data_IF_567138116296
#
_entry.id   IF_567138116296
#
_cell.length_a   1.000
_cell.length_b   1.000
_cell.length_c   1.000
_cell.angle_alpha   90.00
_cell.angle_beta   90.00
_cell.angle_gamma   90.00
#
_symmetry.space_group_name_H-M   'P 1'
#
loop_
_entity.id
_entity.type
_entity.pdbx_description
1 polymer ?
#
# COMPACT_ATOMS: atom_id res chain seq x y z
N UNK A 1 -2.89 -3.60 12.69
CA UNK A 1 -2.99 -2.35 11.74
C UNK A 1 -1.90 -1.24 12.13
N UNK A 2 -1.21 -0.97 10.90
CA UNK A 2 -0.18 0.14 10.99
C UNK A 2 -0.64 1.59 11.41
N UNK A 3 -0.11 2.09 11.68
CA UNK A 3 -0.54 3.46 12.21
C UNK A 3 -1.06 4.22 11.23
N UNK A 4 -0.08 4.58 10.42
CA UNK A 4 -0.59 4.94 8.95
C UNK A 4 -1.61 4.43 8.27
N UNK A 5 -2.04 3.39 8.23
CA UNK A 5 -3.12 2.65 7.72
C UNK A 5 -4.30 3.51 8.73
N UNK A 6 -4.45 3.23 9.65
CA UNK A 6 -5.10 4.08 11.10
C UNK A 6 -5.59 5.38 10.45
N UNK A 7 -4.64 6.17 10.49
CA UNK A 7 -4.78 7.55 10.48
C UNK A 7 -5.55 8.13 9.13
N UNK A 8 -5.22 7.15 7.66
CA UNK A 8 -5.66 7.07 6.50
C UNK A 8 -7.57 6.68 6.71
N UNK A 9 -7.37 5.32 7.26
CA UNK A 9 -9.16 5.41 7.30
C UNK A 9 -9.88 6.44 8.50
N UNK A 10 -9.23 7.16 9.39
CA UNK A 10 -9.71 7.55 10.12
C UNK A 10 -10.34 9.14 9.05
N UNK A 11 -9.11 9.50 8.37
CA UNK A 11 -9.02 10.87 7.24
C UNK A 11 -10.46 10.82 6.52
N UNK A 12 -10.48 9.19 5.97
CA UNK A 12 -11.64 9.25 4.75
C UNK A 12 -13.01 8.68 5.86
N UNK A 13 -12.95 8.65 7.03
CA UNK A 13 -14.02 8.56 7.82
C UNK A 13 -14.57 9.82 8.11
N UNK A 14 -13.59 10.73 8.28
CA UNK A 14 -13.69 12.53 8.69
C UNK A 14 -14.37 12.64 7.03
N UNK A 15 -14.04 13.15 5.97
CA UNK A 15 -13.94 13.39 4.45
C UNK A 15 -15.34 12.64 4.25
N UNK A 16 -16.31 11.92 4.72
CA UNK A 16 -17.78 11.07 4.74
C UNK A 16 -18.32 12.13 5.66
N UNK A 17 -17.92 12.62 6.89
CA UNK A 17 -18.52 13.45 7.91
C UNK A 17 -18.43 14.73 7.62
N UNK A 18 -17.72 15.12 6.93
CA UNK A 18 -18.23 17.09 6.39
C UNK A 18 -18.78 16.39 5.02
N UNK A 19 -18.65 15.56 4.35
CA UNK A 19 -19.37 15.84 2.65
C UNK A 19 -20.95 15.76 3.60
N UNK A 20 -21.34 14.53 4.35
CA UNK A 20 -22.84 14.66 4.62
C UNK A 20 -23.36 15.97 5.30
N UNK A 21 -22.12 16.26 6.08
CA UNK A 21 -22.91 17.95 6.75
C UNK A 21 -22.69 18.42 5.62
N UNK A 22 -22.60 18.80 4.62
CA UNK A 22 -22.59 19.41 3.51
C UNK A 22 -23.85 18.99 2.58
N UNK A 23 -24.12 18.04 2.75
CA UNK A 23 -25.73 17.33 2.20
C UNK A 23 -26.79 17.64 2.76
N UNK A 24 -26.62 17.99 4.58
CA UNK A 24 -27.69 18.61 5.13
C UNK A 24 -27.86 17.06 6.00
N UNK A 25 -27.01 15.82 5.89
CA UNK A 25 -27.50 14.59 6.53
C UNK A 25 -27.31 14.88 7.85
N UNK A 26 -28.85 14.19 8.25
CA UNK A 26 -28.99 14.02 9.68
C UNK A 26 -27.93 13.21 10.61
N UNK A 27 -27.46 12.95 11.63
CA UNK A 27 -26.76 12.44 12.85
C UNK A 27 -27.07 9.94 12.18
N UNK A 28 -28.90 10.32 11.97
CA UNK A 28 -29.62 9.00 11.79
C UNK A 28 -29.09 8.84 10.43
N UNK A 29 -29.26 9.62 9.16
CA UNK A 29 -28.69 9.41 7.81
C UNK A 29 -27.27 9.01 7.54
N UNK A 30 -26.71 9.22 8.37
CA UNK A 30 -24.80 8.72 8.63
C UNK A 30 -24.88 8.02 9.51
N UNK A 31 -25.37 7.36 10.38
CA UNK A 31 -25.17 6.07 11.61
C UNK A 31 -26.60 5.33 11.25
N UNK A 32 -26.43 4.19 11.43
CA UNK A 32 -26.09 3.35 9.94
C UNK A 32 -26.51 4.59 8.97
N UNK A 33 -25.64 4.64 7.86
CA UNK A 33 -25.76 5.18 6.56
C UNK A 33 -26.98 4.35 5.63
N UNK A 34 -27.74 5.25 5.37
CA UNK A 34 -28.72 4.15 4.35
C UNK A 34 -28.33 3.90 3.00
N UNK A 35 -28.35 3.26 2.29
CA UNK A 35 -27.70 2.63 1.00
C UNK A 35 -27.93 3.93 -0.28
N UNK A 36 -28.92 4.80 -0.11
CA UNK A 36 -28.71 6.04 -0.85
C UNK A 36 -27.62 6.93 -0.56
N UNK A 37 -27.71 6.89 0.83
CA UNK A 37 -26.32 7.70 1.60
C UNK A 37 -25.07 7.37 1.13
N UNK A 38 -24.86 6.02 0.88
CA UNK A 38 -23.79 5.18 0.38
C UNK A 38 -23.47 5.37 -1.02
N UNK A 39 -25.00 5.45 -1.83
CA UNK A 39 -24.51 5.73 -3.56
C UNK A 39 -23.96 7.31 -3.66
N UNK A 40 -25.05 8.42 -2.89
CA UNK A 40 -24.64 9.41 -3.01
C UNK A 40 -23.01 10.23 -2.82
N UNK A 41 -22.70 9.33 -1.96
CA UNK A 41 -21.37 9.48 -0.91
C UNK A 41 -20.63 8.73 -2.27
N UNK A 42 -20.84 7.79 -3.08
CA UNK A 42 -19.69 7.42 -3.88
C UNK A 42 -19.53 8.09 -5.27
N UNK A 43 -21.33 8.26 -6.05
CA UNK A 43 -21.29 9.22 -6.83
C UNK A 43 -20.51 10.42 -6.79
N UNK A 44 -20.59 11.10 -5.48
CA UNK A 44 -19.93 12.67 -5.33
C UNK A 44 -18.08 12.92 -6.01
N UNK A 45 -17.58 11.52 -6.28
CA UNK A 45 -16.26 11.40 -7.20
C UNK A 45 -16.09 10.74 -8.20
N UNK A 46 -17.19 10.57 -8.96
CA UNK A 46 -17.64 10.33 -10.18
C UNK A 46 -16.55 11.67 -10.51
N UNK A 47 -15.65 11.38 -11.73
CA UNK A 47 -15.04 12.15 -12.60
C UNK A 47 -13.66 12.84 -11.65
N UNK A 48 -13.80 12.95 -10.30
CA UNK A 48 -12.88 13.40 -9.88
C UNK A 48 -12.01 12.53 -9.33
N UNK A 49 -11.82 11.87 -8.76
CA UNK A 49 -10.89 10.17 -7.91
C UNK A 49 -10.70 9.37 -8.80
N UNK A 50 -9.81 8.19 -8.83
CA UNK A 50 -9.52 6.73 -9.42
C UNK A 50 -10.65 5.88 -8.33
N UNK A 51 -11.84 5.18 -9.26
CA UNK A 51 -11.90 4.47 -8.67
C UNK A 51 -11.57 3.25 -7.68
N UNK A 52 -10.27 3.32 -7.71
CA UNK A 52 -9.57 2.33 -6.58
C UNK A 52 -9.75 3.42 -5.11
N UNK A 53 -9.58 4.88 -5.38
CA UNK A 53 -9.65 5.94 -4.40
C UNK A 53 -10.94 5.79 -3.87
N UNK A 54 -12.21 5.52 -4.77
CA UNK A 54 -13.84 5.79 -4.23
C UNK A 54 -13.73 4.87 -3.30
N UNK A 55 -13.66 3.44 -4.03
CA UNK A 55 -13.70 2.11 -3.01
C UNK A 55 -12.99 2.23 -2.01
N UNK A 56 -11.67 2.77 -1.29
CA UNK A 56 -11.28 2.85 -0.51
C UNK A 56 -11.64 3.55 0.58
N UNK A 57 -12.13 4.88 0.10
CA UNK A 57 -13.05 5.63 1.09
C UNK A 57 -14.25 5.08 1.85
N UNK A 58 -15.45 4.26 0.72
CA UNK A 58 -16.29 4.00 1.15
C UNK A 58 -16.04 2.62 1.89
N UNK A 59 -15.08 2.06 1.71
CA UNK A 59 -14.28 1.12 2.60
C UNK A 59 -13.79 1.27 4.34
N UNK A 60 -13.58 2.20 4.30
CA UNK A 60 -13.04 3.70 5.59
C UNK A 60 -14.79 3.11 6.54
N UNK A 61 -15.59 3.92 5.96
CA UNK A 61 -17.50 4.15 6.18
C UNK A 61 -17.54 2.98 6.57
N UNK A 62 -17.50 2.02 5.93
CA UNK A 62 -18.10 0.58 6.17
C UNK A 62 -17.32 -0.16 7.80
N UNK A 63 -15.73 0.15 7.51
CA UNK A 63 -15.01 -0.11 8.90
C UNK A 63 -15.78 0.23 10.13
N UNK A 64 -15.53 1.73 9.86
CA UNK A 64 -16.08 2.54 11.10
C UNK A 64 -17.56 2.10 11.22
N UNK A 65 -18.65 2.22 10.95
CA UNK A 65 -19.95 1.14 10.44
C UNK A 65 -20.20 -0.11 11.48
N UNK A 66 -18.83 -0.90 11.37
CA UNK A 66 -19.16 -2.01 11.31
C UNK A 66 -18.50 -2.54 13.16
N UNK A 67 -17.25 -1.59 13.36
CA UNK A 67 -16.90 -1.02 14.49
C UNK A 67 -17.78 -0.98 15.72
N UNK A 68 -18.67 0.22 15.53
CA UNK A 68 -19.65 -0.01 15.99
C UNK A 68 -20.84 -0.72 16.35
N UNK A 69 -20.59 -2.02 15.52
CA UNK A 69 -21.32 -3.25 16.03
C UNK A 69 -23.16 -3.06 15.15
N UNK A 70 -22.88 -2.00 14.44
CA UNK A 70 -24.16 -1.52 13.13
C UNK A 70 -24.47 -2.09 11.84
N UNK A 71 -25.26 -2.69 11.56
CA UNK A 71 -25.64 -2.98 10.04
C UNK A 71 -25.43 -2.56 8.90
N UNK A 72 -24.48 -2.97 7.71
CA UNK A 72 -24.39 -2.11 6.73
C UNK A 72 -24.87 -2.39 5.64
N UNK A 73 -25.51 -1.23 5.05
CA UNK A 73 -27.03 -1.47 4.54
C UNK A 73 -26.23 -1.50 2.75
N UNK A 74 -24.71 -1.72 2.29
CA UNK A 74 -24.32 -1.47 1.07
C UNK A 74 -24.15 -2.72 0.33
N UNK A 75 -25.31 -2.76 -1.03
CA UNK A 75 -25.60 -3.91 -1.13
C UNK A 75 -24.95 -3.99 -2.69
N UNK A 76 -25.38 -4.47 -3.42
CA UNK A 76 -25.29 -4.69 -4.77
C UNK A 76 -25.02 -3.47 -5.85
N UNK A 77 -26.04 -2.47 -5.53
CA UNK A 77 -26.44 -1.52 -6.14
C UNK A 77 -24.69 -0.18 -6.05
N UNK A 78 -24.38 -0.54 -4.42
CA UNK A 78 -23.29 0.26 -4.28
C UNK A 78 -22.00 -0.27 -5.11
N UNK A 79 -22.38 -1.32 -5.56
CA UNK A 79 -20.87 -1.86 -6.24
C UNK A 79 -21.35 -1.53 -7.95
N UNK A 80 -22.40 -1.44 -8.03
CA UNK A 80 -22.51 -0.60 -9.36
C UNK A 80 -22.67 1.34 -9.47
N UNK A 81 -22.83 1.20 -8.66
CA UNK A 81 -21.99 2.67 -8.60
C UNK A 81 -20.75 3.12 -8.60
N UNK A 82 -19.87 2.22 -8.21
CA UNK A 82 -18.52 2.46 -7.79
C UNK A 82 -17.68 1.90 -9.01
N UNK A 83 -18.36 1.07 -9.87
CA UNK A 83 -18.24 0.44 -11.25
C UNK A 83 -18.47 1.75 -12.24
N UNK A 84 -19.43 2.49 -11.72
CA UNK A 84 -19.80 3.85 -12.64
C UNK A 84 -18.68 4.80 -12.44
N UNK A 85 -18.25 4.98 -11.33
CA UNK A 85 -17.43 6.20 -10.70
C UNK A 85 -15.96 5.26 -11.48
N UNK A 86 -15.57 4.33 -11.05
CA UNK A 86 -14.45 3.56 -11.42
C UNK A 86 -14.43 3.97 -13.68
N UNK A 87 -15.53 4.04 -14.00
CA UNK A 87 -15.28 4.30 -15.69
C UNK A 87 -15.60 5.50 -16.07
N UNK A 88 -15.97 6.43 -15.25
CA UNK A 88 -15.95 7.72 -14.89
C UNK A 88 -14.49 8.07 -14.87
N UNK A 89 -13.29 7.56 -14.40
CA UNK A 89 -11.76 7.87 -13.65
C UNK A 89 -11.72 9.08 -14.80
N UNK A 90 -11.20 10.55 -14.38
CA UNK A 90 -10.63 11.16 -15.35
C UNK A 90 -9.53 10.47 -16.09
N UNK A 91 -8.82 11.03 -17.07
CA UNK A 91 -7.98 10.47 -18.09
C UNK A 91 -6.38 10.71 -17.61
N UNK A 92 -6.59 11.61 -16.27
CA UNK A 92 -5.25 12.29 -15.78
C UNK A 92 -4.51 11.42 -14.41
N UNK A 93 -5.86 10.57 -14.25
CA UNK A 93 -5.80 9.69 -12.82
C UNK A 93 -5.05 8.32 -13.53
N UNK A 94 -5.13 8.10 -14.93
CA UNK A 94 -4.00 7.00 -15.34
C UNK A 94 -2.69 7.16 -15.54
N UNK A 95 -1.71 6.50 -15.29
CA UNK A 95 -0.36 6.75 -15.06
C UNK A 95 0.01 5.96 -16.59
N UNK A 96 0.95 6.41 -17.56
CA UNK A 96 1.99 5.41 -18.23
C UNK A 96 1.98 4.10 -18.02
N UNK A 97 1.88 2.73 -18.00
CA UNK A 97 2.61 1.94 -17.88
C UNK A 97 4.56 1.88 -17.56
N UNK A 98 4.75 2.01 -16.30
CA UNK A 98 6.39 2.16 -16.78
C UNK A 98 7.23 1.07 -17.52
N UNK A 99 7.98 1.68 -18.35
CA UNK A 99 8.79 0.19 -18.77
C UNK A 99 9.54 -0.17 -17.97
N UNK A 100 9.65 -1.80 -18.39
CA UNK A 100 10.14 -3.30 -17.45
C UNK A 100 11.64 -2.60 -17.25
N UNK A 101 11.94 -2.54 -15.86
CA UNK A 101 13.53 -2.49 -15.52
C UNK A 101 14.07 -3.70 -16.45
N UNK A 102 15.38 -2.96 -16.80
CA UNK A 102 16.21 -4.25 -17.46
C UNK A 102 17.89 -4.39 -16.68
N UNK A 103 18.27 -5.28 -16.71
CA UNK A 103 19.64 -5.96 -16.03
C UNK A 103 20.91 -4.77 -16.11
N UNK A 104 20.44 -3.89 -17.17
CA UNK A 104 21.59 -3.08 -17.82
C UNK A 104 21.16 -1.76 -17.14
N UNK A 105 19.90 -1.63 -16.71
CA UNK A 105 19.39 -0.45 -15.23
C UNK A 105 20.42 -0.43 -13.90
N UNK A 106 20.47 -2.19 -13.49
CA UNK A 106 21.46 -2.39 -12.72
C UNK A 106 22.32 -1.95 -12.58
N UNK A 107 23.36 -2.78 -13.71
CA UNK A 107 24.51 -2.55 -14.14
C UNK A 107 25.06 -1.03 -14.10
N UNK A 108 24.27 -0.02 -14.37
CA UNK A 108 24.32 1.45 -14.54
C UNK A 108 24.30 2.08 -12.94
N UNK A 109 23.42 1.73 -12.44
CA UNK A 109 23.06 1.84 -10.98
C UNK A 109 24.33 1.70 -9.85
N UNK A 110 25.13 -0.05 -10.41
CA UNK A 110 26.13 -0.42 -9.49
C UNK A 110 27.34 0.44 -9.64
N UNK A 111 27.88 0.81 -11.30
CA UNK A 111 28.32 1.37 -11.65
C UNK A 111 29.12 2.76 -10.88
N UNK A 112 27.95 3.31 -10.72
CA UNK A 112 27.39 4.76 -9.82
C UNK A 112 28.01 4.63 -8.65
N UNK A 113 27.81 3.54 -7.67
CA UNK A 113 28.05 3.44 -6.22
C UNK A 113 29.37 3.63 -5.79
N UNK A 114 29.92 4.56 -4.85
CA UNK A 114 31.00 4.36 -4.21
C UNK A 114 30.82 3.53 -3.25
N UNK A 115 31.75 1.83 -3.59
CA UNK A 115 31.93 1.14 -2.75
C UNK A 115 33.55 1.44 -1.87
N UNK A 116 34.02 2.45 -1.59
CA UNK A 116 35.61 2.62 -1.37
C UNK A 116 35.38 2.66 0.22
N UNK A 117 33.94 2.23 0.79
CA UNK A 117 34.18 2.40 2.67
C UNK A 117 33.28 3.32 2.97
N UNK A 118 33.45 4.11 2.66
CA UNK A 118 33.39 5.87 2.65
C UNK A 118 31.49 5.72 3.09
N UNK A 119 30.64 4.96 2.53
CA UNK A 119 29.38 5.60 2.64
C UNK A 119 28.54 4.08 2.48
N UNK A 120 27.52 3.97 3.82
CA UNK A 120 26.93 2.58 4.28
C UNK A 120 25.62 2.16 3.25
N UNK A 121 25.31 3.77 3.18
CA UNK A 121 24.09 3.22 2.14
C UNK A 121 24.80 2.93 0.42
N UNK A 122 25.80 3.04 0.01
CA UNK A 122 26.12 2.42 -1.05
C UNK A 122 26.34 1.19 -0.95
N UNK A 123 26.74 0.62 -0.35
CA UNK A 123 26.64 -0.73 0.67
C UNK A 123 25.50 -1.30 0.66
N UNK A 124 24.11 -0.78 0.84
CA UNK A 124 23.39 -1.15 1.22
C UNK A 124 22.58 -1.21 -0.19
N UNK A 125 22.66 -0.07 -1.11
CA UNK A 125 21.96 0.17 -2.17
C UNK A 125 22.58 -1.08 -3.28
N UNK A 126 23.93 -1.20 -3.76
CA UNK A 126 24.57 -2.76 -3.74
C UNK A 126 23.81 -4.07 -3.71
N UNK A 127 23.64 -4.17 -2.68
CA UNK A 127 23.16 -5.18 -1.89
C UNK A 127 21.29 -5.55 -2.71
N UNK A 128 20.60 -4.74 -2.08
CA UNK A 128 19.19 -4.02 -2.14
C UNK A 128 18.94 -4.45 -3.52
N UNK A 129 19.48 -3.92 -4.52
CA UNK A 129 19.55 -3.84 -6.19
C UNK A 129 18.99 -5.35 -6.71
N UNK A 130 20.27 -6.04 -6.12
CA UNK A 130 19.79 -7.43 -7.03
C UNK A 130 18.78 -8.46 -6.11
N UNK A 131 18.45 -8.12 -4.94
CA UNK A 131 17.42 -8.32 -4.35
C UNK A 131 16.37 -8.11 -4.67
N UNK A 132 15.73 -7.25 -4.73
CA UNK A 132 14.74 -6.48 -4.94
C UNK A 132 14.27 -6.94 -6.77
N UNK A 133 15.71 -6.47 -7.41
CA UNK A 133 15.24 -7.35 -9.07
C UNK A 133 14.91 -8.86 -9.00
N UNK A 134 15.88 -9.59 -8.77
CA UNK A 134 15.85 -11.25 -9.01
C UNK A 134 15.00 -12.17 -7.59
N UNK A 135 14.94 -11.45 -6.66
CA UNK A 135 14.17 -11.86 -5.65
C UNK A 135 13.03 -11.53 -5.58
N UNK A 136 12.41 -10.63 -6.94
CA UNK A 136 10.94 -9.65 -6.50
C UNK A 136 10.97 -9.06 -5.34
N UNK A 137 11.87 -9.30 -4.82
CA UNK A 137 11.43 -8.43 -3.09
C UNK A 137 10.89 -6.80 -2.81
N UNK A 138 10.11 -6.79 -2.39
CA UNK A 138 9.36 -5.63 -1.74
C UNK A 138 10.61 -4.58 -0.86
N UNK A 139 11.21 -3.71 -1.33
CA UNK A 139 12.13 -2.45 -0.66
C UNK A 139 12.11 -2.97 1.03
N UNK A 140 10.64 -3.15 1.25
CA UNK A 140 10.03 -3.45 2.89
C UNK A 140 10.29 -4.15 3.68
N UNK A 141 11.51 -5.49 2.47
CA UNK A 141 11.58 -6.52 2.88
C UNK A 141 12.55 -6.44 3.60
N UNK A 142 13.61 -5.93 2.83
CA UNK A 142 14.73 -6.03 3.31
C UNK A 142 15.51 -4.43 3.33
N UNK A 143 14.94 -4.04 3.85
CA UNK A 143 15.34 -2.11 4.14
C UNK A 143 14.44 -1.77 5.09
N UNK A 144 15.16 -1.24 6.15
CA UNK A 144 14.50 -0.28 7.47
C UNK A 144 13.94 0.64 7.09
N UNK A 145 12.44 0.77 7.93
CA UNK A 145 11.53 1.65 6.86
C UNK A 145 11.96 3.56 8.28
N UNK A 146 12.87 2.87 9.03
CA UNK A 146 13.47 4.16 10.41
C UNK A 146 15.16 4.62 9.55
N UNK A 147 15.24 5.55 9.83
CA UNK A 147 16.77 5.59 9.83
C UNK A 147 17.34 5.77 11.16
N UNK A 148 16.36 5.45 12.03
CA UNK A 148 16.98 4.92 13.58
C UNK A 148 17.79 3.56 13.29
N UNK A 149 18.94 3.12 13.77
CA UNK A 149 19.63 1.66 13.89
C UNK A 149 18.57 0.73 14.90
N UNK A 150 18.15 1.65 16.09
CA UNK A 150 17.18 0.85 17.35
C UNK A 150 16.59 0.34 16.65
N UNK A 151 16.00 0.42 15.94
CA UNK A 151 14.60 -0.05 14.75
C UNK A 151 15.08 -1.61 14.15
N UNK A 152 16.16 -1.45 13.99
CA UNK A 152 16.60 -2.36 13.66
C UNK A 152 16.47 -4.33 14.06
N UNK A 153 15.28 -4.81 13.23
CA UNK A 153 14.97 -6.11 14.20
C UNK A 153 15.94 -6.93 13.41
N UNK A 154 16.66 -8.30 13.67
CA UNK A 154 16.66 -9.34 12.98
C UNK A 154 15.70 -10.72 13.00
N UNK A 155 14.73 -10.32 13.68
CA UNK A 155 13.45 -11.62 13.59
C UNK A 155 12.75 -11.00 12.28
N UNK A 156 12.99 -9.15 11.85
CA UNK A 156 11.72 -9.05 10.54
C UNK A 156 12.52 -8.68 9.65
N UNK A 157 13.40 -8.20 9.94
CA UNK A 157 14.62 -8.46 8.61
C UNK A 157 15.62 -9.15 8.44
N UNK A 158 16.15 -9.49 6.99
CA UNK A 158 16.78 -10.34 6.83
C UNK A 158 18.46 -10.32 7.24
N UNK A 159 19.21 -10.88 7.67
CA UNK A 159 20.97 -10.90 8.17
C UNK A 159 21.57 -11.40 7.06
N UNK A 160 22.36 -11.68 7.61
CA UNK A 160 24.23 -12.16 6.43
C UNK A 160 23.39 -13.83 6.66
N UNK A 161 23.35 -13.83 7.75
CA UNK A 161 23.08 -15.50 8.46
C UNK A 161 21.81 -16.09 7.87
N UNK A 162 21.09 -15.05 6.83
CA UNK A 162 19.82 -15.50 6.52
C UNK A 162 19.85 -15.72 4.83
N UNK A 163 21.48 -15.30 3.99
CA UNK A 163 22.05 -15.81 3.43
C UNK A 163 22.73 -17.24 3.06
N UNK A 164 21.99 -17.82 2.52
CA UNK A 164 22.60 -19.22 2.03
C UNK A 164 23.61 -19.43 1.36
N UNK A 165 25.02 -20.31 1.44
CA UNK A 165 25.95 -20.91 0.70
C UNK A 165 25.77 -20.73 -0.69
N UNK A 166 26.54 -20.43 -1.76
CA UNK A 166 25.90 -20.75 -2.63
C UNK A 166 25.82 -22.34 -3.58
N UNK A 167 24.45 -22.56 -4.39
CA UNK A 167 24.49 -23.55 -4.87
C UNK A 167 25.62 -24.12 -6.19
N UNK A 168 25.35 -25.25 -6.48
CA UNK A 168 26.28 -25.82 -7.50
C UNK A 168 26.55 -24.72 -9.06
N UNK A 169 25.65 -23.75 -9.26
CA UNK A 169 25.22 -23.07 -10.11
C UNK A 169 25.82 -21.15 -9.57
N UNK A 170 26.29 -21.62 -8.52
CA UNK A 170 26.57 -20.01 -7.87
C UNK A 170 25.51 -19.14 -7.29
N UNK A 171 24.43 -19.86 -7.63
CA UNK A 171 22.59 -18.84 -7.13
C UNK A 171 22.88 -18.80 -5.43
N UNK A 172 22.95 -17.87 -4.52
CA UNK A 172 22.24 -17.72 -3.47
C UNK A 172 20.83 -17.90 -2.81
N UNK A 173 20.50 -18.49 -1.99
CA UNK A 173 19.39 -18.18 -1.30
C UNK A 173 19.19 -17.77 -0.38
N UNK A 174 17.92 -16.46 -0.43
CA UNK A 174 18.27 -15.14 0.85
C UNK A 174 16.63 -15.75 1.67
N UNK A 175 17.18 -16.24 2.49
CA UNK A 175 15.18 -16.24 3.55
C UNK A 175 14.82 -15.16 4.29
N UNK A 176 13.85 -15.02 4.00
CA UNK A 176 13.22 -13.62 4.61
C UNK A 176 12.06 -14.28 6.28
N UNK A 177 12.86 -13.86 6.96
CA UNK A 177 12.32 -13.84 8.57
C UNK A 177 10.88 -13.68 8.51
N UNK A 178 9.98 -12.03 6.98
CA UNK A 178 8.97 -11.57 7.33
C UNK A 178 8.71 -11.76 6.40
N UNK A 179 7.46 -11.63 5.73
CA UNK A 179 6.83 -10.98 4.21
C UNK A 179 5.76 -10.04 4.79
N UNK A 180 5.79 -8.81 3.29
CA UNK A 180 4.64 -8.08 3.82
C UNK A 180 3.30 -8.49 3.76
N UNK A 181 2.80 -9.53 3.16
CA UNK A 181 1.81 -10.41 3.27
C UNK A 181 1.71 -11.75 4.43
N UNK A 182 2.75 -12.85 4.47
CA UNK A 182 2.67 -13.25 5.76
C UNK A 182 4.03 -13.07 6.93
N UNK A 183 3.02 -12.42 7.56
CA UNK A 183 3.73 -11.67 8.76
C UNK A 183 4.50 -12.71 10.00
N UNK A 184 4.38 -14.27 9.47
CA UNK A 184 4.97 -14.91 10.15
C UNK A 184 6.04 -15.82 9.61
N UNK A 185 5.98 -16.45 8.35
CA UNK A 185 7.23 -16.80 7.20
C UNK A 185 7.19 -16.44 6.16
N UNK A 186 8.73 -16.60 5.47
CA UNK A 186 8.78 -15.75 3.86
C UNK A 186 9.64 -16.78 3.59
#
# INVERSE_FOLDING_TARGET
ISDKTRQRKLQYTAEFLVWAAEQGLTEEDVLPPSEATLYNFAASFAGKLAGGTAKAKVSAVKGWVQKRRLAWEGGNNLRNVLNGVERKTPASSFHDQRPPMKKEHLSTLFDELDLSGSCGLNHAMAVVRPGCFYGQLRGSEILLQSFDPADFNPSHLPTVKDLKAPNKNSDRRLRLPKTKTKQSRG
#
